data_IF_426966862088
#
_entry.id   IF_426966862088
#
_cell.length_a   1.000
_cell.length_b   1.000
_cell.length_c   1.000
_cell.angle_alpha   90.00
_cell.angle_beta   90.00
_cell.angle_gamma   90.00
#
_symmetry.space_group_name_H-M   'P 1'
#
loop_
_entity.id
_entity.type
_entity.pdbx_description
1 polymer ?
#
# COMPACT_ATOMS: atom_id res chain seq x y z
N UNK A 1 -6.26 8.07 -23.43
CA UNK A 1 -6.73 6.56 -22.05
C UNK A 1 -5.86 6.97 -20.83
N UNK A 2 -6.76 7.63 -20.06
CA UNK A 2 -5.69 8.07 -19.21
C UNK A 2 -6.14 7.52 -17.86
N UNK A 3 -5.64 6.32 -17.48
CA UNK A 3 -5.03 6.00 -16.44
C UNK A 3 -5.45 6.01 -14.62
N UNK A 4 -6.63 6.32 -14.54
CA UNK A 4 -6.97 7.02 -12.91
C UNK A 4 -5.37 6.36 -11.80
N UNK A 5 -5.26 7.71 -11.40
CA UNK A 5 -3.78 7.24 -10.39
C UNK A 5 -4.77 6.41 -9.02
N UNK A 6 -4.41 5.47 -8.23
CA UNK A 6 -4.80 5.04 -7.41
C UNK A 6 -3.88 4.93 -6.51
N UNK A 7 -2.52 5.68 -6.54
CA UNK A 7 -1.27 6.38 -5.32
C UNK A 7 -0.36 6.04 -5.84
N UNK A 8 -0.06 6.99 -6.89
CA UNK A 8 0.52 7.67 -7.59
C UNK A 8 1.40 9.02 -7.16
N UNK A 9 1.12 9.23 -5.78
CA UNK A 9 1.60 10.48 -5.32
C UNK A 9 2.74 10.44 -4.62
N UNK A 10 4.09 11.04 -4.94
CA UNK A 10 5.25 10.25 -4.84
C UNK A 10 5.58 10.00 -3.32
N UNK A 11 4.78 10.45 -2.58
CA UNK A 11 4.24 10.39 -1.26
C UNK A 11 3.59 9.61 -0.74
N UNK A 12 4.34 8.67 0.64
CA UNK A 12 3.45 7.72 1.48
C UNK A 12 2.37 8.80 2.24
N UNK A 13 1.32 8.20 2.34
CA UNK A 13 0.39 9.19 3.53
C UNK A 13 -0.67 8.21 3.96
N UNK A 14 -1.61 8.89 4.66
CA UNK A 14 -2.39 7.86 5.31
C UNK A 14 -3.91 7.42 4.32
N UNK A 15 -4.05 7.51 3.36
CA UNK A 15 -4.58 7.00 2.15
C UNK A 15 -4.13 5.47 2.29
N UNK A 16 -2.70 5.39 1.27
CA UNK A 16 -2.25 4.78 1.48
C UNK A 16 -2.42 3.76 2.47
N UNK A 17 -1.74 3.82 3.84
CA UNK A 17 -2.81 3.14 5.43
C UNK A 17 -3.59 2.50 5.02
N UNK A 18 -4.67 3.49 4.81
CA UNK A 18 -6.05 2.68 4.90
C UNK A 18 -6.77 2.45 3.57
N UNK A 19 -5.68 2.25 2.81
CA UNK A 19 -6.34 1.42 1.59
C UNK A 19 -5.48 -0.09 1.99
N UNK A 20 -4.29 -0.34 2.79
CA UNK A 20 -3.57 -1.29 2.69
C UNK A 20 -4.62 -1.97 3.66
N UNK A 21 -5.01 -0.96 4.84
CA UNK A 21 -5.98 -1.74 5.48
C UNK A 21 -7.10 -2.30 5.34
N UNK A 22 -7.97 -1.56 4.44
CA UNK A 22 -9.17 -2.27 3.75
C UNK A 22 -8.91 -3.64 2.71
N UNK A 23 -7.61 -4.19 2.74
CA UNK A 23 -7.61 -4.94 1.77
C UNK A 23 -6.89 -6.15 3.03
N UNK A 24 -6.57 -6.20 4.35
CA UNK A 24 -6.16 -6.93 4.91
C UNK A 24 -6.92 -8.15 4.82
N UNK A 25 -6.37 -9.50 5.23
CA UNK A 25 -6.78 -10.36 4.61
C UNK A 25 -6.88 -11.29 3.83
N UNK A 26 -6.85 -9.94 2.13
CA UNK A 26 -7.02 -11.31 0.98
C UNK A 26 -5.79 -11.33 0.87
N UNK A 27 -5.51 -12.62 -0.04
CA UNK A 27 -4.56 -13.21 -0.82
C UNK A 27 -4.19 -12.15 -2.01
N UNK A 28 -3.05 -12.15 -2.27
CA UNK A 28 -2.44 -11.16 -3.64
C UNK A 28 -2.50 -11.92 -4.46
N UNK A 29 -3.37 -10.57 -6.04
CA UNK A 29 -3.59 -11.02 -7.14
C UNK A 29 -3.11 -9.79 -7.61
N UNK A 30 -3.70 -10.14 -9.11
CA UNK A 30 -3.52 -8.60 -10.41
C UNK A 30 -3.84 -7.30 -9.25
N UNK A 31 -5.16 -7.37 -8.93
CA UNK A 31 -5.54 -6.22 -8.78
C UNK A 31 -5.70 -5.38 -7.53
N UNK A 32 -4.46 -6.20 -6.36
CA UNK A 32 -4.09 -5.41 -5.42
C UNK A 32 -2.74 -5.88 -4.98
N UNK A 33 -1.98 -6.60 -5.60
CA UNK A 33 -0.12 -6.83 -5.44
C UNK A 33 0.54 -5.67 -5.04
N UNK A 34 0.17 -4.22 -5.55
CA UNK A 34 0.68 -3.06 -5.14
C UNK A 34 0.23 -3.14 -3.98
N UNK A 35 -0.58 -3.75 -3.25
CA UNK A 35 -0.37 -3.42 -1.32
C UNK A 35 0.58 -4.40 -0.30
N UNK A 36 0.71 -5.65 -1.39
CA UNK A 36 1.75 -6.42 -0.74
C UNK A 36 3.39 -6.21 -0.57
N UNK A 37 3.56 -4.84 0.31
CA UNK A 37 4.81 -4.39 -0.03
C UNK A 37 6.02 -5.42 0.61
N UNK A 38 5.48 -6.21 2.13
CA UNK A 38 6.21 -7.33 2.10
C UNK A 38 6.40 -8.63 1.06
N UNK A 39 5.68 -8.62 -0.03
CA UNK A 39 5.96 -9.43 -0.88
C UNK A 39 6.41 -11.01 -0.37
N UNK A 40 5.13 -11.19 0.33
CA UNK A 40 4.65 -12.36 0.79
C UNK A 40 3.64 -12.97 0.49
N UNK A 41 2.97 -12.51 -0.12
CA UNK A 41 1.36 -13.44 -1.16
C UNK A 41 0.30 -12.98 0.05
N UNK A 42 0.57 -11.92 0.98
CA UNK A 42 -0.55 -12.02 1.92
C UNK A 42 -0.53 -10.46 2.32
N UNK A 43 -1.71 -9.91 2.10
CA UNK A 43 -2.22 -8.48 2.75
C UNK A 43 -2.48 -8.56 4.41
N UNK A 44 -1.31 -8.09 5.27
CA UNK A 44 -1.83 -8.35 6.64
C UNK A 44 -1.24 -6.77 7.31
N UNK A 45 -1.06 -6.91 8.48
CA UNK A 45 -0.11 -6.08 9.47
C UNK A 45 0.87 -5.43 9.34
N UNK A 46 1.93 -7.16 8.73
CA UNK A 46 3.21 -6.47 8.60
C UNK A 46 3.28 -5.29 7.05
N UNK A 47 2.30 -5.17 5.60
CA UNK A 47 2.60 -4.49 5.14
C UNK A 47 1.50 -2.70 5.67
N UNK A 48 1.04 -3.40 6.57
CA UNK A 48 0.37 -1.68 7.08
C UNK A 48 1.35 -1.50 8.35
N UNK A 49 1.93 -2.16 8.84
CA UNK A 49 2.97 -1.88 8.95
C UNK A 49 4.48 -0.79 8.64
N UNK A 50 4.58 -1.74 7.28
CA UNK A 50 5.95 -0.59 6.46
C UNK A 50 5.19 0.40 5.95
N UNK A 51 3.91 0.40 5.45
CA UNK A 51 3.65 1.17 4.95
C UNK A 51 3.78 2.69 5.30
N UNK A 52 3.39 1.99 7.41
CA UNK A 52 3.61 3.45 8.05
C UNK A 52 4.94 3.86 8.33
N UNK A 53 5.53 2.90 8.56
CA UNK A 53 7.10 3.22 8.26
C UNK A 53 7.42 4.30 7.56
N UNK A 54 7.24 4.36 5.93
CA UNK A 54 7.32 5.06 5.07
C UNK A 54 6.58 6.75 5.28
N UNK A 55 5.22 6.31 5.77
CA UNK A 55 4.82 7.60 5.65
C UNK A 55 5.44 8.45 6.95
N UNK A 56 5.55 9.67 6.02
CA UNK A 56 5.96 10.34 6.76
C UNK A 56 8.15 10.69 6.60
N UNK A 57 7.88 9.93 5.72
CA UNK A 57 9.63 9.68 4.77
C UNK A 57 9.36 10.17 3.83
N UNK A 58 9.26 11.96 3.77
CA UNK A 58 9.43 12.68 2.60
C UNK A 58 10.42 12.75 2.77
N UNK A 59 11.90 12.21 1.89
CA UNK A 59 13.13 12.98 1.43
C UNK A 59 13.10 14.60 1.79
N UNK A 60 13.90 15.10 2.75
CA UNK A 60 14.50 16.67 2.56
C UNK A 60 14.59 17.11 0.77
#
# INVERSE_FOLDING_TARGET
MNLSSSTADRSVNSADISQTKSRSGQTVDITNFRSDVTVDGTLNSGDIGLVKSRSGTALP
#
